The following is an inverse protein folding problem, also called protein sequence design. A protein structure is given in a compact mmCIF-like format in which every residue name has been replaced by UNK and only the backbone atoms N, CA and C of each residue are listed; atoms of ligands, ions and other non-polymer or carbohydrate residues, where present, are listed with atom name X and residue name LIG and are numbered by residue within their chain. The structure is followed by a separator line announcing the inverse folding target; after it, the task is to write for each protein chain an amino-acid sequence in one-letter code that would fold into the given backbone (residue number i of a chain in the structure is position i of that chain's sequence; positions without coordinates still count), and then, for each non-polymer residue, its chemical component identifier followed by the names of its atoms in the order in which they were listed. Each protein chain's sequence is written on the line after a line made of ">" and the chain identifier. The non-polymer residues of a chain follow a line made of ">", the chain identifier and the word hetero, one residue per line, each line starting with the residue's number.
data_IF_540265655111
#
_entry.id   IF_540265655111
#
_cell.length_a   1.000
_cell.length_b   1.000
_cell.length_c   1.000
_cell.angle_alpha   90.00
_cell.angle_beta   90.00
_cell.angle_gamma   90.00
#
_symmetry.space_group_name_H-M   'P 1'
#
loop_
_entity.id
_entity.type
_entity.pdbx_description
1 polymer ?
#
# COMPACT_ATOMS: atom_id res chain seq x y z
N UNK A 1 -15.11 -14.05 8.96
CA UNK A 1 -15.69 -14.83 7.79
C UNK A 1 -14.27 -14.34 7.06
N UNK A 2 -13.09 -16.19 6.97
CA UNK A 2 -12.43 -15.95 5.92
C UNK A 2 -13.30 -16.50 4.58
N UNK A 3 -13.44 -15.63 3.85
CA UNK A 3 -14.44 -16.09 2.26
C UNK A 3 -12.68 -16.49 2.00
N UNK A 4 -13.06 -17.85 1.11
CA UNK A 4 -11.98 -18.84 0.07
C UNK A 4 -12.16 -18.28 -0.96
N UNK A 5 -11.14 -17.12 -1.65
CA UNK A 5 -11.23 -16.96 -2.91
C UNK A 5 -10.93 -18.50 -3.72
N UNK A 6 -11.85 -18.46 -4.18
CA UNK A 6 -11.64 -20.24 -4.85
C UNK A 6 -11.27 -19.29 -6.45
N UNK A 7 -10.21 -19.78 -6.71
CA UNK A 7 -9.51 -19.79 -8.42
C UNK A 7 -10.16 -19.88 -9.31
N UNK A 8 -11.21 -20.53 -9.33
CA UNK A 8 -12.22 -20.16 -10.24
C UNK A 8 -13.74 -20.16 -10.55
N UNK A 9 -13.62 -18.76 -9.52
CA UNK A 9 -14.82 -17.59 -9.41
C UNK A 9 -14.67 -17.08 -10.73
N UNK A 10 -15.89 -16.83 -11.95
CA UNK A 10 -15.42 -15.97 -12.86
C UNK A 10 -15.44 -13.86 -12.26
N UNK A 11 -15.85 -14.21 -11.19
CA UNK A 11 -15.95 -12.54 -10.63
C UNK A 11 -14.69 -12.41 -9.37
N UNK A 12 -13.85 -13.59 -9.51
CA UNK A 12 -12.89 -13.02 -8.42
C UNK A 12 -12.03 -11.90 -8.63
N UNK A 13 -11.41 -11.69 -9.97
CA UNK A 13 -11.06 -10.47 -10.04
C UNK A 13 -11.65 -9.06 -9.72
N UNK A 14 -13.06 -9.10 -10.17
CA UNK A 14 -13.37 -7.97 -9.83
C UNK A 14 -14.02 -7.68 -8.16
N UNK A 15 -14.17 -9.05 -7.71
CA UNK A 15 -14.53 -8.84 -5.99
C UNK A 15 -12.89 -8.86 -5.59
N UNK A 16 -11.94 -8.76 -6.09
CA UNK A 16 -10.32 -8.21 -5.76
C UNK A 16 -10.21 -7.15 -6.08
N UNK A 17 -10.60 -6.20 -7.15
CA UNK A 17 -10.28 -4.72 -7.59
C UNK A 17 -11.45 -3.83 -6.84
N UNK A 18 -12.46 -4.90 -6.48
CA UNK A 18 -13.22 -3.71 -5.07
C UNK A 18 -13.12 -3.81 -4.08
N UNK A 19 -12.53 -5.16 -3.36
CA UNK A 19 -11.63 -5.11 -2.37
C UNK A 19 -10.38 -4.58 -2.04
N UNK A 20 -9.55 -4.67 -3.04
CA UNK A 20 -8.02 -4.17 -3.05
C UNK A 20 -8.07 -3.13 -3.80
N UNK A 21 -8.67 -2.55 -4.62
CA UNK A 21 -9.21 -1.15 -5.05
C UNK A 21 -8.43 -0.14 -4.85
N UNK A 22 -7.98 0.96 -5.32
CA UNK A 22 -7.48 2.56 -5.05
C UNK A 22 -8.62 3.16 -3.80
N UNK A 23 -9.25 3.30 -3.70
CA UNK A 23 -10.57 3.38 -2.18
C UNK A 23 -9.78 2.71 -1.38
N UNK A 24 -9.69 1.12 -1.02
CA UNK A 24 -9.75 0.52 -0.18
C UNK A 24 -7.82 0.85 0.31
N UNK A 25 -6.98 0.93 -0.38
CA UNK A 25 -5.67 1.31 -0.93
C UNK A 25 -5.76 2.61 0.10
N UNK A 26 -6.48 3.96 -0.27
CA UNK A 26 -6.05 4.89 0.19
C UNK A 26 -6.67 4.82 1.48
N UNK A 27 -7.57 4.21 2.08
CA UNK A 27 -7.99 4.42 3.57
C UNK A 27 -6.84 3.71 4.19
N UNK A 28 -5.96 2.67 3.80
CA UNK A 28 -4.85 1.91 4.36
C UNK A 28 -3.64 2.69 4.34
N UNK A 29 -3.29 3.60 3.64
CA UNK A 29 -2.64 5.05 3.95
C UNK A 29 -2.64 5.77 4.86
N UNK A 30 -3.58 6.39 4.74
CA UNK A 30 -4.47 6.80 5.41
C UNK A 30 -4.62 6.24 7.44
N UNK A 31 -4.55 4.77 7.38
CA UNK A 31 -4.43 4.18 8.80
C UNK A 31 -2.79 4.44 8.94
N UNK A 32 -2.13 3.58 7.77
CA UNK A 32 -0.60 4.30 8.10
C UNK A 32 -0.02 5.33 8.14
N UNK A 33 -0.10 6.59 8.01
CA UNK A 33 0.06 8.08 8.57
C UNK A 33 -0.33 8.11 10.03
N UNK A 34 -1.58 7.50 10.14
CA UNK A 34 -1.72 7.54 11.77
C UNK A 34 -1.35 6.68 12.77
N UNK A 35 -0.84 5.47 12.45
CA UNK A 35 0.00 4.39 12.88
C UNK A 35 1.43 5.29 13.00
N UNK A 36 2.12 5.67 12.11
CA UNK A 36 3.21 7.05 11.77
C UNK A 36 3.80 7.60 12.67
N UNK A 37 2.21 8.51 13.11
CA UNK A 37 2.30 9.56 13.92
C UNK A 37 2.11 8.85 15.39
N UNK A 38 1.88 7.72 15.79
CA UNK A 38 1.31 7.19 17.32
C UNK A 38 2.95 6.76 17.73
N UNK A 39 3.55 6.03 16.65
CA UNK A 39 4.72 5.35 16.92
C UNK A 39 6.15 5.86 17.11
N UNK A 40 5.72 7.36 16.56
CA UNK A 40 7.32 8.12 16.61
C UNK A 40 7.45 8.58 18.23
N UNK A 41 8.31 9.26 18.75
CA UNK A 41 8.63 9.47 19.86
C UNK A 41 7.95 10.96 19.88
N UNK A 42 7.93 11.25 21.46
CA UNK A 42 7.09 12.64 21.61
C UNK A 42 7.70 13.66 21.35
N UNK A 43 8.95 13.66 21.39
CA UNK A 43 9.98 14.80 21.47
C UNK A 43 9.94 15.40 19.31
N UNK A 44 9.51 14.01 18.82
CA UNK A 44 9.85 13.83 17.23
C UNK A 44 8.18 13.42 16.44
N UNK A 45 7.20 13.79 17.14
CA UNK A 45 5.80 13.63 16.84
C UNK A 45 5.58 15.02 15.90
N UNK A 46 5.80 15.20 15.28
CA UNK A 46 5.84 16.60 14.39
C UNK A 46 5.15 16.33 12.76
N UNK A 47 4.26 16.90 12.36
CA UNK A 47 3.51 16.44 11.10
C UNK A 47 4.64 16.48 9.96
N UNK A 48 5.34 17.50 9.67
CA UNK A 48 6.70 17.27 8.95
C UNK A 48 7.04 15.70 9.20
N UNK A 49 7.56 15.53 9.91
CA UNK A 49 8.58 14.05 10.24
C UNK A 49 7.41 12.55 9.85
N UNK A 50 6.40 12.49 10.44
CA UNK A 50 5.47 12.28 9.72
C UNK A 50 5.36 12.20 8.26
N UNK A 51 5.63 13.20 7.47
CA UNK A 51 5.01 13.09 6.12
C UNK A 51 6.81 12.85 5.42
N UNK A 52 7.93 13.22 6.00
CA UNK A 52 8.89 13.30 5.42
C UNK A 52 9.05 11.34 6.02
N UNK A 53 8.93 10.63 6.86
CA UNK A 53 9.04 9.22 6.69
C UNK A 53 8.21 8.20 5.82
N UNK A 54 7.21 9.42 5.75
CA UNK A 54 6.03 8.64 4.64
C UNK A 54 6.27 8.52 3.38
N UNK A 55 6.86 9.55 2.77
CA UNK A 55 7.05 9.64 1.59
C UNK A 55 8.55 9.48 1.30
N UNK A 56 9.23 8.66 2.38
CA UNK A 56 10.78 8.08 2.21
C UNK A 56 10.57 6.56 2.35
N UNK A 57 9.50 5.84 2.75
CA UNK A 57 8.94 4.62 2.62
C UNK A 57 8.37 4.62 1.52
N UNK A 58 7.25 5.08 1.03
CA UNK A 58 6.68 4.63 -0.41
C UNK A 58 7.36 5.61 -1.70
N UNK A 59 8.63 6.45 -1.60
CA UNK A 59 9.73 6.61 -2.61
C UNK A 59 10.15 5.18 -2.47
N UNK A 60 10.99 4.64 -1.77
CA UNK A 60 11.15 3.28 -1.94
C UNK A 60 10.48 2.23 -2.47
N UNK A 61 9.49 2.07 -1.74
CA UNK A 61 8.29 0.80 -2.14
C UNK A 61 8.17 0.84 -4.13
N UNK A 62 7.82 2.41 -4.52
CA UNK A 62 7.78 2.49 -5.62
C UNK A 62 9.32 2.54 -6.49
N UNK A 63 10.15 2.66 -6.09
CA UNK A 63 11.64 2.18 -6.61
C UNK A 63 11.64 0.57 -7.14
N UNK A 64 11.59 -0.40 -5.79
CA UNK A 64 11.71 -1.43 -5.70
C UNK A 64 10.54 -2.34 -6.98
N UNK A 65 8.95 -1.67 -6.60
CA UNK A 65 8.39 -2.06 -8.06
C UNK A 65 8.85 -1.46 -9.39
N UNK A 66 9.42 -0.90 -9.48
CA UNK A 66 10.12 -0.37 -11.42
C UNK A 66 11.41 -0.96 -11.42
N UNK A 67 12.22 -1.32 -10.20
CA UNK A 67 13.07 -2.13 -10.48
C UNK A 67 12.82 -4.01 -10.45
N UNK A 68 11.35 -4.16 -9.97
CA UNK A 68 10.98 -5.35 -9.96
C UNK A 68 10.14 -5.62 -11.68
N UNK A 69 9.65 -4.34 -12.27
CA UNK A 69 8.92 -4.27 -13.42
C UNK A 69 9.99 -4.59 -14.32
N UNK A 70 11.68 -4.00 -14.47
CA UNK A 70 12.36 -3.93 -15.14
C UNK A 70 12.95 -5.51 -15.09
N UNK A 71 13.33 -5.85 -14.09
CA UNK A 71 13.99 -7.32 -13.93
C UNK A 71 12.78 -8.54 -14.37
N UNK A 72 11.78 -8.36 -14.02
CA UNK A 72 10.89 -9.44 -14.28
C UNK A 72 9.66 -9.56 -15.55
N UNK A 73 9.59 -7.58 -16.19
CA UNK A 73 8.89 -7.95 -17.68
C UNK A 73 7.33 -7.46 -16.33
N UNK A 74 7.07 -7.05 -15.27
CA UNK A 74 6.07 -6.75 -14.59
C UNK A 74 5.64 -5.57 -15.09
N UNK A 75 4.21 -5.23 -15.61
CA UNK A 75 3.85 -4.35 -16.11
C UNK A 75 3.72 -4.31 -17.51
N UNK A 76 4.53 -5.21 -18.77
CA UNK A 76 4.27 -5.03 -19.73
C UNK A 76 2.44 -6.19 -19.95
N UNK A 77 2.09 -4.86 -19.82
CA UNK A 77 0.58 -5.99 -20.45
C UNK A 77 -0.37 -4.37 -21.52
#
# INVERSE_FOLDING_TARGET
>A
MTESFSQDDPDAADKFRSMFGPGQIDQQIRQAIHFCWMTLPADKRKVDEVEHQMRRILDRALKDLRDDSQAFGIGEG
#
